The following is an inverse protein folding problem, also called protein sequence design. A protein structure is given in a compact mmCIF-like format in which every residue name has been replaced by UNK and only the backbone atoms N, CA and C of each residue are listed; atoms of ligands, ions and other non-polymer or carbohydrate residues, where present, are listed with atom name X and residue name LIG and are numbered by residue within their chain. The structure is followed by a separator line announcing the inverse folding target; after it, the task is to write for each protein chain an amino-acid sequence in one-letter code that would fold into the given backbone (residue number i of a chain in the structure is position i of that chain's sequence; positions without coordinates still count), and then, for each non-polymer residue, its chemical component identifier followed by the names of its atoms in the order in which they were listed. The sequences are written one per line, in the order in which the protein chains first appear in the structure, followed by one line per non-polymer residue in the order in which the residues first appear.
data_IF_920754350597
#
_entry.id   IF_920754350597
#
_cell.length_a   1.000
_cell.length_b   1.000
_cell.length_c   1.000
_cell.angle_alpha   90.00
_cell.angle_beta   90.00
_cell.angle_gamma   90.00
#
_symmetry.space_group_name_H-M   'P 1'
#
loop_
_entity.id
_entity.type
_entity.pdbx_description
1 polymer ?
#
# COMPACT_ATOMS: atom_id res chain seq x y z
N UNK A 1 9.74 8.66 2.29
CA UNK A 1 8.58 8.36 2.83
C UNK A 1 8.12 8.29 1.25
N UNK A 2 7.16 7.29 1.10
CA UNK A 2 6.80 6.89 -0.40
C UNK A 2 4.91 6.46 -0.68
N UNK A 3 4.30 7.31 -1.00
CA UNK A 3 2.86 8.26 -1.19
C UNK A 3 2.66 7.30 -2.43
N UNK A 4 1.46 6.08 -2.32
CA UNK A 4 0.94 5.66 -3.66
C UNK A 4 -0.51 5.80 -3.62
N UNK A 5 -1.29 6.43 -4.46
CA UNK A 5 -3.08 6.44 -4.25
C UNK A 5 -3.21 5.06 -4.79
N UNK A 6 -4.20 4.57 -4.04
CA UNK A 6 -5.30 3.24 -4.24
C UNK A 6 -6.78 3.14 -4.44
N UNK A 7 -7.10 2.73 -5.49
CA UNK A 7 -8.15 2.48 -6.17
C UNK A 7 -9.06 1.25 -5.15
N UNK A 8 -10.39 1.64 -4.83
CA UNK A 8 -11.08 0.53 -4.68
C UNK A 8 -11.41 0.32 -3.33
N UNK A 9 -10.66 1.22 -2.23
CA UNK A 9 -10.30 1.09 -0.92
C UNK A 9 -11.35 2.14 -0.36
N UNK A 10 -12.20 1.16 0.04
CA UNK A 10 -13.95 1.74 0.58
C UNK A 10 -14.03 1.66 2.30
N UNK A 11 -13.07 0.79 2.91
CA UNK A 11 -13.58 0.68 4.22
C UNK A 11 -12.50 0.01 5.14
N UNK A 12 -12.75 0.25 6.53
CA UNK A 12 -11.81 -0.38 7.37
C UNK A 12 -10.74 -1.46 6.96
N UNK A 13 -11.85 -2.18 6.80
CA UNK A 13 -11.08 -3.88 6.07
C UNK A 13 -9.99 -3.32 4.87
N UNK A 14 -10.40 -2.43 4.01
CA UNK A 14 -9.86 -2.10 2.91
C UNK A 14 -8.60 -1.89 3.55
N UNK A 15 -8.63 -0.85 4.41
CA UNK A 15 -7.37 -0.87 4.71
C UNK A 15 -6.23 -1.44 5.55
N UNK A 16 -6.80 -2.70 6.23
CA UNK A 16 -6.17 -3.57 7.16
C UNK A 16 -5.79 -4.36 5.66
N UNK A 17 -6.36 -5.06 5.06
CA UNK A 17 -5.68 -5.62 3.80
C UNK A 17 -4.23 -5.04 3.01
N UNK A 18 -4.98 -3.41 2.80
CA UNK A 18 -3.23 -2.77 1.94
C UNK A 18 -2.34 -3.00 2.98
N UNK A 19 -2.26 -2.77 4.20
CA UNK A 19 -1.37 -2.09 5.48
C UNK A 19 -0.69 -3.91 4.99
N UNK A 20 -1.33 -4.74 5.62
CA UNK A 20 -1.10 -6.16 5.55
C UNK A 20 0.18 -6.62 4.34
N UNK A 21 -0.09 -5.68 3.43
CA UNK A 21 -0.04 -6.34 1.34
C UNK A 21 1.42 -5.79 1.59
N UNK A 22 1.15 -4.47 2.19
CA UNK A 22 2.56 -3.51 2.21
C UNK A 22 3.84 -3.77 2.99
N UNK A 23 3.22 -4.62 4.38
CA UNK A 23 4.27 -4.88 5.56
C UNK A 23 4.87 -6.33 5.20
N UNK A 24 4.32 -7.25 3.79
CA UNK A 24 4.36 -8.20 3.34
C UNK A 24 5.67 -8.34 2.56
N UNK A 25 6.18 -6.84 1.73
CA UNK A 25 7.22 -6.81 0.97
C UNK A 25 8.36 -6.26 2.27
N UNK A 26 9.51 -6.73 1.72
CA UNK A 26 10.78 -6.59 2.32
C UNK A 26 11.47 -4.97 2.20
N UNK A 27 11.69 -4.25 2.89
CA UNK A 27 12.13 -3.37 3.01
C UNK A 27 10.88 -2.28 3.21
N UNK A 28 9.97 -2.54 3.76
CA UNK A 28 9.11 -1.79 3.97
C UNK A 28 8.70 -1.35 5.56
N UNK A 29 8.53 -0.44 5.54
CA UNK A 29 8.46 0.04 7.08
C UNK A 29 7.24 1.09 7.28
N UNK A 30 7.26 1.53 8.51
CA UNK A 30 6.08 2.48 9.20
C UNK A 30 4.94 2.74 8.00
N UNK A 31 4.09 1.75 7.90
CA UNK A 31 3.05 1.72 6.80
C UNK A 31 2.05 2.69 7.16
N UNK A 32 1.64 3.51 7.03
CA UNK A 32 0.10 4.38 7.37
C UNK A 32 -0.65 4.01 6.02
N UNK A 33 -1.67 3.96 6.11
CA UNK A 33 -3.03 4.13 5.25
C UNK A 33 -3.87 4.96 5.70
N UNK A 34 -4.58 5.95 4.13
CA UNK A 34 -5.46 7.12 4.80
C UNK A 34 -7.27 6.79 3.93
N UNK A 35 -7.82 6.55 4.56
CA UNK A 35 -9.26 5.99 3.99
C UNK A 35 -9.82 7.02 3.12
N UNK A 36 -9.45 8.05 3.71
CA UNK A 36 -9.82 9.39 3.54
C UNK A 36 -9.96 9.71 1.92
N UNK A 37 -8.34 9.61 1.89
CA UNK A 37 -7.82 10.01 0.61
C UNK A 37 -7.15 9.45 0.15
N UNK A 38 -7.52 7.64 0.19
CA UNK A 38 -7.21 6.24 -0.26
C UNK A 38 -5.72 6.26 -1.39
N UNK A 39 -5.08 6.75 -0.18
CA UNK A 39 -3.51 6.28 0.00
C UNK A 39 -2.89 5.93 1.04
N UNK A 40 -1.65 5.31 0.57
CA UNK A 40 -1.03 4.50 1.72
C UNK A 40 0.43 5.25 1.49
N UNK A 41 1.08 5.52 2.71
CA UNK A 41 2.33 6.03 2.86
C UNK A 41 3.51 4.92 3.55
N UNK A 42 4.32 4.45 2.83
CA UNK A 42 5.77 3.64 3.46
C UNK A 42 6.84 4.19 3.56
N UNK A 43 7.83 3.86 4.76
CA UNK A 43 9.21 4.21 4.66
C UNK A 43 9.76 3.15 3.99
N UNK A 44 10.83 2.93 2.81
CA UNK A 44 11.76 2.28 2.60
C UNK A 44 13.16 2.20 3.72
N UNK A 45 13.32 0.84 4.36
CA UNK A 45 14.67 0.51 4.86
C UNK A 45 15.67 0.12 3.42
N UNK A 46 14.60 -0.29 2.68
CA UNK A 46 15.80 -1.11 1.45
C UNK A 46 15.38 -0.46 0.03
N UNK A 47 15.52 -0.49 -1.30
CA UNK A 47 15.23 0.29 -2.22
C UNK A 47 14.13 -1.11 -2.17
N UNK A 48 12.80 -0.27 -2.94
CA UNK A 48 11.53 -1.33 -3.05
C UNK A 48 11.11 -1.22 -4.61
N UNK A 49 10.77 -2.21 -5.39
CA UNK A 49 10.25 -1.93 -6.56
C UNK A 49 9.06 -1.20 -6.72
N UNK A 50 8.32 -0.75 -7.63
CA UNK A 50 7.44 0.29 -7.11
C UNK A 50 6.17 -0.78 -7.98
N UNK A 51 6.54 -1.78 -8.86
CA UNK A 51 6.26 -2.77 -9.16
C UNK A 51 5.58 -3.73 -8.15
N UNK A 52 6.83 -4.37 -7.52
CA UNK A 52 6.03 -5.01 -6.28
C UNK A 52 5.36 -4.70 -5.56
N UNK A 53 5.06 -3.35 -5.70
CA UNK A 53 4.15 -2.84 -4.45
C UNK A 53 2.75 -2.81 -5.18
N UNK A 54 3.38 -2.78 -6.47
CA UNK A 54 1.39 -2.63 -6.86
C UNK A 54 1.01 -3.93 -6.99
N UNK A 55 1.78 -4.97 -7.22
CA UNK A 55 1.77 -6.22 -7.77
C UNK A 55 0.76 -6.87 -6.29
N UNK A 56 1.36 -6.34 -5.04
CA UNK A 56 0.91 -6.52 -3.42
C UNK A 56 -0.11 -6.32 -3.46
N UNK A 57 -0.69 -5.12 -4.07
CA UNK A 57 -2.04 -4.41 -3.80
C UNK A 57 -2.59 -5.03 -4.46
N UNK A 58 -2.83 -5.22 -5.79
CA UNK A 58 -3.43 -5.54 -6.74
C UNK A 58 -4.06 -7.33 -6.31
N UNK A 59 -2.74 -7.74 -5.81
CA UNK A 59 -3.39 -9.31 -4.98
C UNK A 59 -4.40 -9.13 -3.83
N UNK A 60 -3.99 -8.46 -3.69
CA UNK A 60 -5.30 -7.94 -2.38
C UNK A 60 -6.41 -7.32 -2.61
N UNK A 61 -6.69 -7.63 -3.93
CA UNK A 61 -7.84 -6.42 -4.56
C UNK A 61 -8.16 -5.77 -4.65
N UNK A 62 -6.98 -4.47 -4.76
CA UNK A 62 -6.96 -3.29 -4.84
C UNK A 62 -5.93 -2.67 -6.18
N UNK A 63 -5.84 -1.84 -6.54
CA UNK A 63 -5.57 -0.93 -7.47
C UNK A 63 -4.48 -0.17 -7.17
N UNK A 64 -3.74 0.53 -7.72
CA UNK A 64 -2.44 1.56 -7.30
C UNK A 64 -2.66 2.33 -8.81
N UNK A 65 -3.09 3.55 -8.19
CA UNK A 65 -3.36 4.52 -9.41
C UNK A 65 -2.20 5.66 -9.87
N UNK A 66 -1.75 5.54 -8.54
CA UNK A 66 -0.48 6.71 -9.23
C UNK A 66 0.65 6.12 -8.23
#
# INVERSE_FOLDING_TARGET
MTTVAIKGMTCQHCVMAVTKALKEIEGVADVSVDLGKAQASFNESKPVDKELVKERIKKAGYEVVA
#
